data_IF_427180433848
#
_entry.id   IF_427180433848
#
_cell.length_a   1.000
_cell.length_b   1.000
_cell.length_c   1.000
_cell.angle_alpha   90.00
_cell.angle_beta   90.00
_cell.angle_gamma   90.00
#
_symmetry.space_group_name_H-M   'P 1'
#
loop_
_entity.id
_entity.type
_entity.pdbx_description
1 polymer ?
#
# COMPACT_ATOMS: atom_id res chain seq x y z
N UNK A 1 -8.04 14.67 -10.40
CA UNK A 1 -7.45 14.78 -9.39
C UNK A 1 -6.40 13.87 -9.87
N UNK A 2 -4.58 14.74 -9.86
CA UNK A 2 -3.57 13.97 -10.12
C UNK A 2 -2.74 13.52 -9.67
N UNK A 3 -2.48 12.26 -9.60
CA UNK A 3 -1.27 11.64 -8.53
C UNK A 3 -0.16 10.91 -9.45
N UNK A 4 0.89 11.60 -8.11
CA UNK A 4 2.22 11.04 -8.51
C UNK A 4 3.07 10.34 -7.17
N UNK A 5 3.65 9.67 -6.62
CA UNK A 5 3.98 9.44 -5.53
C UNK A 5 5.27 10.26 -5.11
N UNK A 6 6.35 10.33 -6.41
CA UNK A 6 7.65 10.83 -6.49
C UNK A 6 7.68 12.38 -6.21
N UNK A 7 6.65 12.66 -6.11
CA UNK A 7 6.77 14.52 -5.91
C UNK A 7 5.73 14.77 -4.58
N UNK A 8 6.70 14.54 -3.69
CA UNK A 8 6.68 14.36 -1.87
C UNK A 8 6.50 15.43 -1.45
N UNK A 9 6.69 16.49 -2.24
CA UNK A 9 6.23 18.01 -1.99
C UNK A 9 5.16 18.40 -2.42
N UNK A 10 4.19 17.85 -2.99
CA UNK A 10 3.06 18.28 -3.26
C UNK A 10 3.09 19.56 -4.76
N UNK A 11 4.12 19.84 -5.37
CA UNK A 11 4.25 20.93 -6.22
C UNK A 11 3.26 20.99 -7.29
N UNK A 12 2.89 20.23 -7.77
CA UNK A 12 2.47 19.37 -9.21
C UNK A 12 1.19 18.77 -8.64
N UNK A 13 0.79 17.69 -7.93
CA UNK A 13 -0.17 16.93 -7.14
C UNK A 13 -1.22 17.48 -6.48
N UNK A 14 -2.23 17.21 -6.97
CA UNK A 14 -3.32 17.27 -6.32
C UNK A 14 -3.78 16.33 -4.93
N UNK A 15 -3.27 14.89 -4.62
CA UNK A 15 -3.24 14.05 -3.71
C UNK A 15 -1.80 13.89 -3.40
N UNK A 16 -1.37 13.81 -2.51
CA UNK A 16 -0.28 13.52 -2.09
C UNK A 16 0.03 11.75 -1.55
N UNK A 17 1.02 11.54 -1.66
CA UNK A 17 0.78 9.69 -1.10
C UNK A 17 2.47 9.15 -0.88
N UNK A 18 2.57 8.49 0.41
CA UNK A 18 3.48 7.78 0.38
C UNK A 18 3.11 5.93 -0.15
N UNK A 19 4.23 5.12 0.14
CA UNK A 19 4.29 3.78 -0.39
C UNK A 19 4.73 3.04 1.60
N UNK A 20 4.02 2.01 1.72
CA UNK A 20 4.89 1.42 3.07
C UNK A 20 5.30 2.49 4.01
N UNK A 21 4.00 3.34 4.79
CA UNK A 21 4.41 4.43 6.10
C UNK A 21 3.96 3.68 7.03
N UNK A 22 5.08 3.92 8.08
CA UNK A 22 4.59 3.25 9.24
C UNK A 22 3.71 3.62 10.06
N UNK A 23 2.92 3.38 11.20
CA UNK A 23 1.79 4.04 11.48
C UNK A 23 2.29 4.92 12.71
N UNK A 24 3.67 4.83 12.94
CA UNK A 24 4.72 6.24 13.52
C UNK A 24 4.49 7.58 12.48
N UNK A 25 5.14 7.03 11.14
CA UNK A 25 5.05 7.99 10.41
C UNK A 25 3.72 8.21 9.70
N UNK A 26 3.05 7.81 9.83
CA UNK A 26 1.34 8.24 9.49
C UNK A 26 0.70 9.00 10.69
N UNK A 27 0.85 8.94 11.61
CA UNK A 27 0.74 9.67 12.74
C UNK A 27 1.34 11.05 12.95
N UNK A 28 2.55 11.49 12.27
CA UNK A 28 3.43 12.99 11.99
C UNK A 28 3.07 12.91 11.12
N UNK A 29 2.21 12.63 9.82
CA UNK A 29 2.05 13.27 9.02
C UNK A 29 0.43 14.22 9.37
N UNK A 30 -0.31 12.76 9.93
CA UNK A 30 -1.58 13.23 10.57
C UNK A 30 -1.66 14.62 11.37
N UNK A 31 -0.29 15.13 12.23
CA UNK A 31 -0.66 16.17 13.07
C UNK A 31 0.56 17.21 12.11
N UNK A 32 1.01 17.05 10.89
CA UNK A 32 0.95 17.94 10.04
C UNK A 32 0.97 17.87 8.63
N UNK A 33 -0.36 18.76 8.70
CA UNK A 33 -1.26 19.00 7.38
C UNK A 33 -0.31 19.49 6.59
N UNK A 34 -0.74 19.35 5.07
CA UNK A 34 -0.10 20.24 3.87
C UNK A 34 -0.89 20.86 3.34
N UNK A 35 -2.41 20.76 3.52
CA UNK A 35 -3.68 21.40 3.22
C UNK A 35 -4.14 20.77 1.62
N UNK A 36 -3.42 19.52 1.53
CA UNK A 36 -3.28 18.62 0.48
C UNK A 36 -3.89 16.87 0.98
N UNK A 37 -4.71 16.00 0.58
CA UNK A 37 -5.46 15.26 0.87
C UNK A 37 -4.17 13.82 0.69
N UNK A 38 -4.02 13.17 1.74
CA UNK A 38 -2.53 11.92 1.60
C UNK A 38 -3.64 10.70 1.82
N UNK A 39 -2.98 9.68 0.64
CA UNK A 39 -3.43 8.38 0.82
C UNK A 39 -2.10 7.97 0.57
N UNK A 40 -1.81 6.42 1.56
CA UNK A 40 -1.22 5.62 1.07
C UNK A 40 -1.46 4.50 -0.38
N UNK A 41 -0.43 4.69 -1.30
CA UNK A 41 -0.87 4.01 -2.61
C UNK A 41 -0.74 2.63 -2.85
N UNK A 42 0.20 1.83 -1.62
CA UNK A 42 0.80 0.81 -1.49
C UNK A 42 0.89 0.17 -0.04
N UNK A 43 -0.03 -0.34 0.40
CA UNK A 43 0.08 -0.90 1.68
C UNK A 43 -0.40 -2.17 1.96
N UNK A 44 0.52 -2.80 2.93
CA UNK A 44 -0.06 -4.38 3.90
C UNK A 44 0.19 -4.95 2.87
N UNK A 45 1.84 -5.33 2.37
CA UNK A 45 2.38 -6.28 1.57
C UNK A 45 1.68 -7.62 1.70
N UNK A 46 0.75 -8.26 1.23
CA UNK A 46 0.04 -9.61 0.98
C UNK A 46 0.94 -11.05 0.88
N UNK A 47 1.84 -10.71 0.46
CA UNK A 47 2.37 -12.12 -0.02
C UNK A 47 3.09 -12.80 0.96
N UNK A 48 1.88 -14.06 1.09
CA UNK A 48 2.74 -15.59 1.71
C UNK A 48 1.01 -15.49 3.09
N UNK A 49 1.41 -15.43 4.61
CA UNK A 49 0.34 -15.79 5.09
C UNK A 49 0.63 -14.11 5.88
N UNK A 50 -0.10 -13.36 5.32
CA UNK A 50 0.09 -11.77 5.69
C UNK A 50 -1.30 -11.12 4.94
N UNK A 51 -1.31 -9.77 5.43
CA UNK A 51 -0.65 -9.03 6.26
C UNK A 51 -1.25 -8.77 7.83
N UNK A 52 -0.60 -8.38 8.73
CA UNK A 52 -0.87 -8.59 10.10
C UNK A 52 -0.84 -6.96 10.63
N UNK A 53 -1.54 -6.68 11.61
CA UNK A 53 -1.35 -5.02 12.07
C UNK A 53 -2.19 -3.97 11.13
N UNK A 54 -3.33 -4.50 10.21
CA UNK A 54 -4.53 -3.49 9.82
C UNK A 54 -5.68 -2.84 10.74
N UNK A 55 -5.56 -3.17 11.73
CA UNK A 55 -6.24 -2.52 13.11
C UNK A 55 -5.69 -0.90 13.04
N UNK A 56 -4.33 -1.06 13.54
CA UNK A 56 -3.26 -0.29 13.88
C UNK A 56 -3.68 1.52 12.70
N UNK A 57 -3.41 1.50 11.43
CA UNK A 57 -3.87 1.61 10.70
C UNK A 57 -4.70 2.21 10.12
N UNK A 58 -6.32 1.46 10.59
CA UNK A 58 -7.48 1.70 10.50
C UNK A 58 -7.63 3.07 11.60
N UNK A 59 -7.04 3.09 12.75
CA UNK A 59 -7.26 3.68 13.39
C UNK A 59 -6.52 5.31 13.01
N UNK A 60 -5.63 5.03 12.34
CA UNK A 60 -4.75 6.42 11.85
C UNK A 60 -5.89 7.09 10.99
N UNK A 61 -6.74 6.73 10.38
CA UNK A 61 -7.79 7.03 9.04
C UNK A 61 -9.06 7.33 9.87
N UNK A 62 -8.89 6.93 11.09
CA UNK A 62 -10.12 7.61 11.55
C UNK A 62 -9.85 8.76 12.69
N UNK A 63 -8.73 9.12 12.63
CA UNK A 63 -8.11 9.91 13.75
C UNK A 63 -7.90 10.95 12.69
N UNK A 64 -7.17 11.30 11.57
CA UNK A 64 -6.80 12.20 11.00
C UNK A 64 -7.48 12.70 9.66
N UNK A 65 -8.58 13.57 9.70
CA UNK A 65 -8.97 13.71 8.16
C UNK A 65 -7.96 13.96 6.73
N UNK A 66 -6.76 14.30 6.95
CA UNK A 66 -6.36 14.67 6.00
C UNK A 66 -5.32 13.49 5.31
N UNK A 67 -5.89 12.55 6.57
CA UNK A 67 -5.65 10.92 5.29
C UNK A 67 -6.53 10.20 5.31
N UNK A 68 -6.94 9.87 4.15
CA UNK A 68 -7.89 9.45 3.10
C UNK A 68 -7.92 8.12 2.98
N UNK A 69 -6.82 7.04 3.52
CA UNK A 69 -7.15 5.37 3.24
C UNK A 69 -6.28 5.24 2.66
N UNK A 70 -5.99 4.02 1.98
CA UNK A 70 -5.02 3.20 1.61
C UNK A 70 -5.65 1.85 0.60
N UNK A 71 -4.75 1.54 -0.17
CA UNK A 71 -4.99 0.50 -1.37
C UNK A 71 -3.69 -0.92 -0.81
N UNK A 72 -4.20 -1.50 -0.70
CA UNK A 72 -3.70 -3.33 -0.37
C UNK A 72 -3.02 -3.16 -1.79
N UNK A 73 -2.04 -3.83 -1.19
CA UNK A 73 -1.32 -4.58 -2.17
C UNK A 73 -0.64 -5.95 -1.87
N UNK A 74 -1.11 -7.43 -2.90
CA UNK A 74 -1.94 -6.90 -4.10
C UNK A 74 -3.25 -7.64 -4.05
N UNK A 75 -4.03 -7.82 -5.17
CA UNK A 75 -5.33 -8.52 -4.95
C UNK A 75 -5.01 -9.73 -5.54
N UNK A 76 -4.24 -10.17 -6.14
CA UNK A 76 -3.73 -11.91 -6.83
C UNK A 76 -2.45 -11.82 -6.80
N UNK A 77 -2.11 -12.89 -6.52
CA UNK A 77 -0.59 -13.28 -6.80
C UNK A 77 -0.53 -13.53 -8.10
N UNK A 78 0.42 -13.10 -8.54
CA UNK A 78 0.82 -13.07 -10.20
C UNK A 78 1.68 -14.84 -10.50
N UNK A 79 1.11 -15.86 -10.31
CA UNK A 79 1.51 -16.97 -10.78
C UNK A 79 0.87 -17.40 -11.79
N UNK A 80 1.87 -18.00 -12.28
CA UNK A 80 1.13 -18.78 -14.17
C UNK A 80 1.25 -20.43 -13.14
N UNK A 81 0.32 -20.97 -13.61
CA UNK A 81 0.26 -22.38 -13.66
C UNK A 81 0.90 -23.03 -14.66
N UNK A 82 1.69 -23.79 -13.91
CA UNK A 82 2.87 -25.18 -14.63
C UNK A 82 2.35 -26.19 -14.07
N UNK A 83 2.97 -27.29 -14.91
CA UNK A 83 2.76 -28.74 -15.01
C UNK A 83 4.72 -29.15 -14.34
N UNK A 84 4.50 -29.85 -13.56
CA UNK A 84 6.08 -30.62 -13.97
C UNK A 84 6.65 -31.78 -14.69
N UNK A 85 6.84 -32.69 -14.72
CA UNK A 85 6.98 -33.96 -15.36
C UNK A 85 6.40 -35.00 -14.95
N UNK A 86 6.09 -34.96 -13.55
CA UNK A 86 5.19 -36.17 -12.80
C UNK A 86 4.01 -35.56 -13.11
N UNK A 87 3.40 -34.47 -13.78
CA UNK A 87 1.54 -34.03 -14.19
C UNK A 87 1.89 -32.98 -13.01
N UNK A 88 2.25 -33.04 -11.86
CA UNK A 88 1.84 -32.22 -10.67
C UNK A 88 1.78 -30.12 -11.14
N UNK A 89 0.47 -29.75 -10.44
CA UNK A 89 0.49 -28.64 -10.73
C UNK A 89 1.34 -27.83 -9.75
N UNK A 90 1.57 -27.11 -10.33
CA UNK A 90 2.70 -25.40 -9.26
C UNK A 90 2.41 -24.19 -9.72
N UNK A 91 2.22 -23.17 -9.13
CA UNK A 91 2.15 -22.03 -9.22
C UNK A 91 3.82 -21.31 -9.75
N UNK A 92 4.05 -20.84 -10.54
CA UNK A 92 5.52 -20.55 -10.95
C UNK A 92 5.60 -18.94 -10.43
N UNK A 93 6.56 -18.79 -9.93
CA UNK A 93 6.88 -17.15 -9.70
C UNK A 93 8.14 -16.81 -10.23
N UNK A 94 8.57 -15.63 -10.24
CA UNK A 94 9.61 -15.40 -11.12
C UNK A 94 11.11 -16.28 -10.79
N UNK A 95 11.97 -16.74 -11.45
CA UNK A 95 13.01 -17.52 -11.50
C UNK A 95 12.94 -18.91 -11.76
N UNK A 96 11.65 -19.64 -11.66
CA UNK A 96 11.59 -20.89 -12.48
C UNK A 96 11.11 -21.87 -10.80
#
# INVERSE_FOLDING_TARGET
PVHYEEDRDGRIVDVVSTMYSRVSQMNDLGERPCGKPRVLCEYAHAMGNGPGGLSEYQEVFRRWPSIQGHFVWEWIDHGVLQVDEEGRQYYAYGGG
#
